data_IF_506606370977
#
_entry.id   IF_506606370977
#
_cell.length_a   1.000
_cell.length_b   1.000
_cell.length_c   1.000
_cell.angle_alpha   90.00
_cell.angle_beta   90.00
_cell.angle_gamma   90.00
#
_symmetry.space_group_name_H-M   'P 1'
#
loop_
_entity.id
_entity.type
_entity.pdbx_description
1 polymer ?
#
# COMPACT_ATOMS: atom_id res chain seq x y z
N UNK A 1 -3.22 79.13 -25.56
CA UNK A 1 -2.42 78.02 -24.88
C UNK A 1 -3.60 77.32 -24.00
N UNK A 2 -3.37 76.03 -24.61
CA UNK A 2 -4.66 75.37 -23.47
C UNK A 2 -4.03 73.84 -23.25
N UNK A 3 -3.94 74.05 -21.91
CA UNK A 3 -3.73 73.16 -21.02
C UNK A 3 -4.43 71.48 -21.31
N UNK A 4 -4.09 70.68 -21.52
CA UNK A 4 -4.90 69.19 -20.95
C UNK A 4 -4.45 68.68 -20.17
N UNK A 5 -5.54 68.56 -18.95
CA UNK A 5 -4.95 67.34 -17.98
C UNK A 5 -5.21 66.01 -18.50
N UNK A 6 -4.48 65.72 -18.30
CA UNK A 6 -3.89 64.16 -18.32
C UNK A 6 -4.60 63.62 -16.53
N UNK A 7 -5.87 62.90 -16.66
CA UNK A 7 -6.36 62.35 -15.74
C UNK A 7 -5.79 60.57 -15.31
N UNK A 8 -4.62 60.45 -14.77
CA UNK A 8 -4.21 58.87 -14.87
C UNK A 8 -5.48 57.88 -13.73
N UNK A 9 -5.69 57.13 -14.46
CA UNK A 9 -6.71 56.01 -14.20
C UNK A 9 -6.09 54.59 -13.23
N UNK A 10 -5.68 54.88 -12.08
CA UNK A 10 -5.03 53.97 -11.11
C UNK A 10 -5.81 52.77 -11.48
N UNK A 11 -5.82 51.58 -12.16
CA UNK A 11 -6.53 50.04 -11.41
C UNK A 11 -5.95 49.47 -10.76
N UNK A 12 -6.62 49.64 -9.23
CA UNK A 12 -6.00 48.83 -8.18
C UNK A 12 -6.48 47.25 -8.55
N UNK A 13 -5.71 46.22 -8.90
CA UNK A 13 -5.90 44.93 -9.22
C UNK A 13 -6.23 44.23 -7.57
N UNK A 14 -7.61 43.72 -7.56
CA UNK A 14 -7.75 43.27 -6.16
C UNK A 14 -7.32 41.82 -6.71
N UNK A 15 -6.20 40.81 -6.29
CA UNK A 15 -5.69 40.08 -5.66
C UNK A 15 -6.50 39.00 -4.93
N UNK A 16 -7.46 38.14 -5.82
CA UNK A 16 -8.23 37.78 -4.82
C UNK A 16 -7.12 35.85 -3.96
N UNK A 17 -7.62 35.46 -3.49
CA UNK A 17 -6.43 34.76 -3.01
C UNK A 17 -7.33 33.19 -3.32
N UNK A 18 -6.99 32.63 -4.24
CA UNK A 18 -7.12 30.84 -4.60
C UNK A 18 -7.60 30.30 -3.39
N UNK A 19 -8.61 29.72 -3.15
CA UNK A 19 -9.11 29.00 -2.10
C UNK A 19 -8.15 27.45 -3.23
N UNK A 20 -7.49 27.31 -2.05
CA UNK A 20 -7.03 25.44 -2.72
C UNK A 20 -8.37 24.64 -2.39
N UNK A 21 -8.72 24.34 -3.59
CA UNK A 21 -9.85 23.16 -3.15
C UNK A 21 -8.76 22.10 -2.28
N UNK A 22 -9.42 21.55 -1.11
CA UNK A 22 -8.85 20.27 -0.56
C UNK A 22 -9.14 19.22 -1.53
N UNK A 23 -8.30 18.54 -2.41
CA UNK A 23 -8.83 17.31 -2.96
C UNK A 23 -9.26 16.35 -1.95
N UNK A 24 -9.86 15.52 -2.28
CA UNK A 24 -10.88 14.50 -2.18
C UNK A 24 -9.51 13.78 -0.86
N UNK A 25 -10.29 13.76 0.25
CA UNK A 25 -9.32 12.99 1.51
C UNK A 25 -8.72 11.73 1.03
N UNK A 26 -7.87 11.70 1.94
CA UNK A 26 -6.85 10.75 1.42
C UNK A 26 -7.23 9.16 2.39
N UNK A 27 -7.70 7.67 1.44
CA UNK A 27 -8.62 6.62 2.43
C UNK A 27 -7.62 5.98 2.96
N UNK A 28 -7.53 5.73 4.46
CA UNK A 28 -7.15 5.63 5.12
C UNK A 28 -7.63 4.24 6.10
N UNK A 29 -6.81 3.36 6.47
CA UNK A 29 -7.30 2.13 7.08
C UNK A 29 -6.19 2.06 8.55
N UNK A 30 -6.55 1.37 9.56
CA UNK A 30 -5.81 1.06 10.41
C UNK A 30 -5.70 -0.04 10.96
N UNK A 31 -4.79 -1.12 10.54
CA UNK A 31 -4.53 -2.64 10.52
C UNK A 31 -3.88 -2.43 12.28
N UNK A 32 -4.90 -2.90 13.05
CA UNK A 32 -4.53 -3.23 14.31
C UNK A 32 -3.83 -4.80 14.56
N UNK A 33 -2.80 -4.44 14.64
CA UNK A 33 -2.20 -5.87 15.40
C UNK A 33 -1.66 -6.32 16.42
N UNK A 34 -1.69 -7.42 17.35
CA UNK A 34 -1.02 -7.33 18.72
C UNK A 34 0.48 -6.89 19.01
N UNK A 35 1.23 -6.55 17.86
CA UNK A 35 2.21 -5.51 18.28
C UNK A 35 1.79 -4.57 18.41
N UNK A 36 1.20 -3.75 17.55
CA UNK A 36 0.24 -2.23 17.58
C UNK A 36 -0.32 -2.11 16.32
N UNK A 37 -0.54 -0.53 15.96
CA UNK A 37 -1.13 -0.41 14.65
C UNK A 37 -0.44 0.40 13.66
N UNK A 38 -0.71 0.11 12.56
CA UNK A 38 -0.13 0.31 11.07
C UNK A 38 -1.10 1.25 10.70
N UNK A 39 -0.94 2.59 10.58
CA UNK A 39 -1.82 3.29 9.69
C UNK A 39 -1.84 3.33 8.09
N UNK A 40 -2.39 2.49 6.99
CA UNK A 40 -1.63 3.06 5.58
C UNK A 40 -2.99 3.62 5.13
N UNK A 41 -1.95 4.78 3.95
CA UNK A 41 -3.03 5.43 3.15
C UNK A 41 -2.80 4.66 1.82
N UNK A 42 -3.85 4.78 1.33
CA UNK A 42 -4.09 4.14 0.21
C UNK A 42 -4.75 5.17 -1.15
N UNK A 43 -4.29 4.93 -2.50
CA UNK A 43 -3.72 5.16 -3.49
C UNK A 43 -5.16 5.06 -4.10
N UNK A 44 -6.39 5.16 -4.19
CA UNK A 44 -7.06 4.96 -4.72
C UNK A 44 -7.78 6.07 -6.42
N UNK A 45 -7.11 6.53 -6.15
CA UNK A 45 -6.81 7.40 -7.35
C UNK A 45 -6.17 6.77 -8.82
N UNK A 46 -5.22 6.20 -8.01
CA UNK A 46 -3.58 5.16 -9.22
C UNK A 46 -3.85 3.77 -9.12
N UNK A 47 -4.60 3.02 -8.30
CA UNK A 47 -4.67 1.64 -8.40
C UNK A 47 -6.42 1.11 -7.66
N UNK A 48 -7.33 2.44 -8.14
CA UNK A 48 -8.88 1.78 -8.27
C UNK A 48 -9.10 0.41 -7.58
N UNK A 49 -8.75 -0.47 -8.72
CA UNK A 49 -9.31 -1.48 -8.88
C UNK A 49 -8.75 -2.91 -7.44
N UNK A 50 -7.76 -2.54 -7.21
CA UNK A 50 -6.08 -2.71 -6.26
C UNK A 50 -7.00 -2.41 -4.42
N UNK A 51 -7.33 -0.94 -4.58
CA UNK A 51 -7.63 -0.02 -3.21
C UNK A 51 -9.38 -0.85 -3.37
N UNK A 52 -10.22 -0.59 -4.57
CA UNK A 52 -11.76 -1.57 -4.09
C UNK A 52 -11.60 -2.81 -3.59
N UNK A 53 -10.85 -3.54 -4.22
CA UNK A 53 -10.97 -4.91 -3.63
C UNK A 53 -9.98 -5.26 -2.34
N UNK A 54 -9.01 -4.48 -1.89
CA UNK A 54 -8.74 -4.28 -0.53
C UNK A 54 -9.72 -4.35 0.78
N UNK A 55 -10.63 -3.03 0.01
CA UNK A 55 -11.57 -2.93 1.18
C UNK A 55 -12.57 -3.02 0.82
N UNK A 56 -12.89 -4.09 0.13
CA UNK A 56 -14.31 -5.55 0.11
C UNK A 56 -13.33 -6.11 1.19
N UNK A 57 -12.72 -6.98 1.43
CA UNK A 57 -12.13 -7.24 2.34
C UNK A 57 -12.03 -6.54 3.76
N UNK A 58 -11.83 -5.24 4.02
CA UNK A 58 -12.06 -4.67 5.10
C UNK A 58 -13.38 -4.48 6.08
N UNK A 59 -14.02 -3.86 4.74
CA UNK A 59 -15.73 -4.10 5.10
C UNK A 59 -16.41 -5.26 5.57
N UNK A 60 -15.94 -6.28 4.63
CA UNK A 60 -16.74 -7.80 5.15
C UNK A 60 -16.03 -7.92 6.12
N UNK A 61 -14.98 -7.52 6.59
CA UNK A 61 -14.32 -8.05 8.06
C UNK A 61 -13.71 -9.16 8.34
N UNK A 62 -13.15 -9.51 6.68
CA UNK A 62 -12.66 -10.81 6.38
C UNK A 62 -11.08 -10.80 6.91
N UNK A 63 -10.47 -9.43 7.31
CA UNK A 63 -9.21 -9.57 7.85
C UNK A 63 -8.83 -9.52 9.26
N UNK A 64 -10.40 -9.84 10.15
CA UNK A 64 -10.27 -9.89 11.70
C UNK A 64 -9.68 -11.04 11.74
N UNK A 65 -8.87 -11.58 12.90
CA UNK A 65 -8.49 -12.28 13.15
C UNK A 65 -7.61 -12.63 12.19
N UNK A 66 -7.03 -12.54 11.06
CA UNK A 66 -6.35 -12.68 10.57
C UNK A 66 -4.64 -12.81 10.97
N UNK A 67 -3.72 -12.65 9.73
CA UNK A 67 -2.30 -12.44 10.55
C UNK A 67 -1.29 -12.40 9.19
N UNK A 68 -0.18 -11.76 9.54
CA UNK A 68 1.24 -11.84 9.33
C UNK A 68 1.35 -13.02 9.36
N UNK A 69 1.74 -14.09 8.37
CA UNK A 69 2.35 -15.71 8.71
C UNK A 69 3.61 -15.35 7.71
N UNK A 70 4.40 -14.50 6.61
CA UNK A 70 5.30 -14.68 6.64
C UNK A 70 6.27 -13.64 6.67
N UNK A 71 7.67 -13.31 7.17
CA UNK A 71 8.71 -12.93 6.92
C UNK A 71 9.44 -13.01 5.43
N UNK A 72 10.11 -12.05 4.86
CA UNK A 72 11.39 -11.90 3.96
C UNK A 72 12.11 -11.20 4.07
N UNK A 73 13.47 -11.81 4.31
CA UNK A 73 15.06 -10.95 4.85
C UNK A 73 15.62 -11.49 3.81
N UNK A 74 16.68 -10.74 3.73
CA UNK A 74 17.89 -10.83 2.97
C UNK A 74 18.81 -12.64 3.39
N UNK A 75 18.08 -12.89 4.22
CA UNK A 75 19.11 -14.13 5.05
C UNK A 75 18.57 -15.14 4.68
N UNK A 76 17.08 -15.18 4.62
CA UNK A 76 15.96 -16.09 4.79
C UNK A 76 15.66 -16.65 3.29
N UNK A 77 16.09 -16.26 2.24
CA UNK A 77 16.41 -16.78 0.85
C UNK A 77 17.23 -16.98 0.17
N UNK A 78 18.00 -18.10 0.55
CA UNK A 78 19.04 -18.43 -0.05
C UNK A 78 19.04 -18.38 -1.40
N UNK A 79 18.12 -19.17 -2.05
CA UNK A 79 18.00 -19.61 -3.91
C UNK A 79 17.60 -18.84 -4.56
N UNK A 80 17.32 -17.16 -3.81
CA UNK A 80 16.71 -16.24 -4.70
C UNK A 80 18.31 -15.59 -4.45
N UNK A 81 18.36 -15.62 -6.36
CA UNK A 81 19.33 -14.28 -6.69
C UNK A 81 18.93 -12.86 -6.25
N UNK A 82 17.67 -12.13 -6.19
CA UNK A 82 16.61 -11.29 -6.11
C UNK A 82 16.52 -11.23 -4.72
N UNK A 83 17.05 -10.59 -3.91
CA UNK A 83 16.66 -10.55 -2.49
C UNK A 83 15.18 -9.43 -2.08
N UNK A 84 14.69 -9.56 -1.67
CA UNK A 84 13.85 -8.64 -1.20
C UNK A 84 13.42 -8.67 0.61
N UNK A 85 12.57 -7.64 0.93
CA UNK A 85 12.56 -7.52 2.68
C UNK A 85 10.99 -7.05 2.62
N UNK A 86 10.38 -8.28 2.70
CA UNK A 86 8.63 -8.01 2.75
C UNK A 86 8.39 -8.80 4.37
N UNK A 87 7.43 -8.16 4.59
CA UNK A 87 6.50 -8.69 5.59
C UNK A 87 4.91 -8.92 5.05
N UNK A 88 4.56 -10.53 4.97
CA UNK A 88 2.86 -10.62 4.18
C UNK A 88 2.16 -11.06 5.00
N UNK A 89 0.68 -10.74 5.03
CA UNK A 89 -0.09 -10.80 5.54
C UNK A 89 -1.51 -11.21 4.73
N UNK A 90 -2.25 -11.74 5.41
CA UNK A 90 -3.57 -12.21 4.72
C UNK A 90 -5.10 -12.49 5.79
N UNK A 91 -6.26 -12.61 4.87
CA UNK A 91 -7.28 -13.12 5.74
C UNK A 91 -7.13 -13.90 7.21
N UNK A 92 -8.11 -14.62 7.54
CA UNK A 92 -7.95 -15.61 8.24
C UNK A 92 -7.96 -17.24 7.71
N UNK A 93 -7.45 -18.07 8.31
CA UNK A 93 -7.33 -19.29 6.82
C UNK A 93 -8.82 -20.08 6.69
N UNK A 94 -9.74 -20.16 7.69
CA UNK A 94 -10.74 -20.01 7.73
C UNK A 94 -11.76 -19.40 6.21
N UNK A 95 -11.22 -17.96 6.44
CA UNK A 95 -11.49 -17.23 5.27
C UNK A 95 -11.43 -17.35 4.30
N UNK A 96 -10.70 -18.23 4.05
CA UNK A 96 -10.39 -18.36 2.53
C UNK A 96 -11.37 -19.41 1.64
N UNK A 97 -12.50 -19.94 2.37
CA UNK A 97 -13.65 -20.32 1.68
C UNK A 97 -14.47 -18.84 1.01
N UNK A 98 -14.25 -18.26 1.47
CA UNK A 98 -15.00 -17.00 1.44
C UNK A 98 -14.12 -15.81 0.32
N UNK A 99 -13.16 -15.43 -0.18
CA UNK A 99 -12.49 -15.27 -0.94
C UNK A 99 -13.29 -14.54 -1.95
N UNK A 100 -13.03 -13.15 -2.39
CA UNK A 100 -13.48 -12.55 -3.71
C UNK A 100 -12.82 -13.04 -4.59
N UNK A 101 -13.59 -13.01 -6.16
CA UNK A 101 -12.50 -13.18 -6.68
C UNK A 101 -11.75 -12.73 -7.14
N UNK A 102 -10.02 -13.39 -7.81
CA UNK A 102 -8.81 -12.28 -8.30
C UNK A 102 -9.08 -10.99 -9.24
N UNK A 103 -8.77 -10.23 -8.77
CA UNK A 103 -8.39 -9.09 -9.46
C UNK A 103 -7.36 -9.43 -10.47
N UNK A 104 -7.25 -7.82 -11.85
CA UNK A 104 -6.49 -7.60 -13.06
C UNK A 104 -5.36 -6.80 -11.84
N UNK A 105 -4.29 -7.43 -12.64
CA UNK A 105 -2.73 -6.61 -11.91
C UNK A 105 -2.59 -4.89 -12.35
N UNK A 106 -2.65 -4.15 -11.56
CA UNK A 106 -2.20 -2.96 -11.92
C UNK A 106 -0.93 -2.43 -11.57
N UNK A 107 -0.23 -2.70 -12.87
CA UNK A 107 1.44 -2.39 -12.60
C UNK A 107 1.80 -1.01 -12.60
N UNK A 108 3.19 -1.48 -11.54
CA UNK A 108 3.82 -0.24 -11.59
C UNK A 108 3.92 0.85 -12.64
N UNK A 109 4.28 0.77 -13.93
CA UNK A 109 4.96 1.50 -14.90
C UNK A 109 3.51 2.07 -15.33
N UNK A 110 1.81 1.82 -15.04
CA UNK A 110 0.52 2.17 -15.81
C UNK A 110 0.31 3.05 -14.42
N UNK A 111 0.49 2.66 -12.97
CA UNK A 111 -0.20 3.53 -11.74
C UNK A 111 0.73 4.47 -11.41
N UNK A 112 1.80 4.42 -11.60
CA UNK A 112 3.18 5.26 -11.42
C UNK A 112 3.37 5.28 -9.82
N UNK A 113 3.31 4.06 -8.97
CA UNK A 113 3.28 3.75 -7.67
C UNK A 113 4.87 3.12 -8.10
N UNK A 114 4.89 2.55 -7.06
CA UNK A 114 6.67 2.50 -7.18
C UNK A 114 7.15 1.45 -5.33
N UNK A 115 7.61 0.17 -5.56
CA UNK A 115 7.83 -0.26 -4.17
C UNK A 115 8.76 0.42 -3.29
N UNK A 116 8.56 1.49 -2.65
CA UNK A 116 9.39 2.35 -1.56
C UNK A 116 9.16 1.64 -0.24
N UNK A 117 10.06 2.00 0.88
CA UNK A 117 9.65 1.77 2.01
C UNK A 117 8.58 1.94 2.50
N UNK A 118 7.64 0.99 3.08
CA UNK A 118 6.53 0.90 4.05
C UNK A 118 5.66 1.17 2.60
N UNK A 119 5.64 0.70 1.69
CA UNK A 119 4.59 0.76 0.39
C UNK A 119 4.10 -0.55 0.66
N UNK A 120 2.47 -0.69 -0.04
CA UNK A 120 1.49 -1.92 0.83
C UNK A 120 1.27 -2.39 -0.79
N UNK A 121 1.39 -3.56 -0.99
CA UNK A 121 1.18 -4.14 -2.37
C UNK A 121 0.72 -5.62 -2.30
N UNK A 122 -0.18 -5.50 -3.42
CA UNK A 122 -1.15 -7.39 -3.22
C UNK A 122 0.34 -8.53 -3.61
N UNK A 123 -0.03 -9.08 -2.59
CA UNK A 123 0.55 -10.78 -3.46
C UNK A 123 -0.10 -11.92 -4.41
N UNK A 124 0.67 -12.15 -5.46
CA UNK A 124 0.24 -12.62 -6.26
C UNK A 124 0.91 -14.59 -7.10
N UNK A 125 0.36 -15.15 -7.20
CA UNK A 125 0.85 -16.15 -7.99
C UNK A 125 1.36 -15.46 -9.09
N UNK A 126 0.33 -15.78 -10.31
CA UNK A 126 0.66 -14.87 -11.59
C UNK A 126 -0.13 -13.62 -11.40
N UNK A 127 0.49 -13.40 -13.32
CA UNK A 127 -0.81 -11.87 -13.18
C UNK A 127 -2.34 -12.55 -12.82
N UNK A 128 -2.74 -10.99 -12.61
CA UNK A 128 -4.11 -11.34 -12.40
C UNK A 128 -5.05 -12.57 -11.36
N UNK A 129 -3.91 -12.85 -10.41
CA UNK A 129 -4.65 -13.46 -9.52
C UNK A 129 -4.90 -13.92 -8.45
N UNK A 130 -3.99 -11.57 -7.81
CA UNK A 130 -4.55 -11.63 -6.43
C UNK A 130 -5.57 -11.60 -5.62
N UNK A 131 -5.42 -11.72 -4.49
CA UNK A 131 -7.43 -11.98 -3.77
C UNK A 131 -7.38 -11.56 -2.44
N UNK A 132 -6.66 -11.80 -1.71
CA UNK A 132 -6.83 -10.88 -0.36
C UNK A 132 -5.40 -11.16 0.29
N UNK A 133 -4.37 -11.55 -0.08
CA UNK A 133 -3.02 -11.60 0.72
C UNK A 133 -2.52 -10.27 0.07
N UNK A 134 -1.49 -9.56 0.97
CA UNK A 134 -1.14 -8.33 0.75
C UNK A 134 0.42 -8.73 1.61
N UNK A 135 1.35 -7.39 1.25
CA UNK A 135 2.50 -7.33 1.64
C UNK A 135 2.89 -5.87 1.87
N UNK A 136 3.45 -5.83 2.93
CA UNK A 136 4.45 -4.77 3.33
C UNK A 136 6.11 -4.30 3.23
N UNK A 137 6.45 -3.34 2.31
CA UNK A 137 8.23 -3.72 2.07
C UNK A 137 8.82 -3.05 3.05
N UNK A 138 9.89 -3.88 3.28
CA UNK A 138 10.67 -2.59 4.41
C UNK A 138 12.25 -2.49 3.44
N UNK A 139 12.55 -1.13 3.69
CA UNK A 139 13.46 -0.67 2.59
C UNK A 139 12.68 -0.62 1.25
N UNK A 140 13.67 0.08 -0.14
CA UNK A 140 13.08 0.26 -1.06
C UNK A 140 13.26 -1.31 -2.08
N UNK A 141 12.27 -1.52 -2.62
CA UNK A 141 12.52 -2.63 -3.35
C UNK A 141 11.61 -2.85 -4.77
N UNK A 142 12.89 -2.29 -5.46
CA UNK A 142 12.46 -1.90 -7.03
C UNK A 142 12.42 -3.15 -7.82
N UNK A 143 12.69 -4.46 -7.43
CA UNK A 143 12.60 -5.72 -8.01
C UNK A 143 11.57 -6.15 -8.22
N UNK A 144 10.47 -5.55 -6.84
CA UNK A 144 8.98 -6.00 -7.21
C UNK A 144 8.22 -4.92 -8.65
N UNK A 145 8.75 -4.27 -8.80
CA UNK A 145 7.67 -3.44 -9.80
C UNK A 145 7.96 -4.06 -11.16
N UNK A 146 7.21 -3.42 -12.14
CA UNK A 146 7.06 -3.84 -13.43
C UNK A 146 8.29 -3.87 -14.14
N UNK A 147 8.92 -4.81 -14.40
CA UNK A 147 10.75 -4.91 -15.01
C UNK A 147 11.40 -5.44 -14.18
N UNK A 148 10.97 -5.62 -12.93
CA UNK A 148 11.98 -6.07 -11.78
C UNK A 148 12.20 -7.39 -12.08
N UNK A 149 13.00 -8.21 -11.18
CA UNK A 149 13.55 -9.33 -11.30
C UNK A 149 12.96 -10.74 -10.61
N UNK A 150 12.40 -10.08 -9.39
CA UNK A 150 11.96 -10.90 -8.44
C UNK A 150 10.63 -11.87 -8.73
N UNK A 151 9.84 -11.67 -9.86
CA UNK A 151 9.25 -12.53 -10.61
C UNK A 151 9.56 -12.79 -11.83
N UNK A 152 9.79 -14.24 -12.31
CA UNK A 152 10.12 -14.18 -13.76
C UNK A 152 9.39 -13.76 -15.13
N UNK A 153 8.07 -13.36 -14.53
CA UNK A 153 6.66 -12.80 -15.49
C UNK A 153 7.29 -11.37 -16.31
N UNK A 154 8.24 -10.75 -14.95
CA UNK A 154 8.68 -9.57 -15.08
C UNK A 154 7.21 -8.31 -14.91
N UNK A 155 5.86 -9.04 -14.63
CA UNK A 155 5.11 -8.23 -14.24
C UNK A 155 5.29 -7.21 -12.66
N UNK A 156 5.97 -7.74 -12.38
CA UNK A 156 5.94 -7.03 -10.73
C UNK A 156 4.79 -7.14 -10.12
N UNK A 157 4.15 -6.51 -8.92
CA UNK A 157 3.30 -6.52 -8.41
C UNK A 157 1.89 -4.96 -8.45
N UNK A 158 0.95 -5.39 -8.03
CA UNK A 158 0.26 -4.18 -7.94
C UNK A 158 0.57 -3.71 -6.23
N UNK A 159 1.31 -2.09 -6.52
CA UNK A 159 1.03 -1.23 -5.10
C UNK A 159 -0.08 -0.42 -5.37
N UNK A 160 -0.41 -0.26 -4.14
CA UNK A 160 -2.02 0.13 -3.98
C UNK A 160 -1.93 1.29 -2.74
N UNK A 161 -0.78 1.24 -1.88
CA UNK A 161 -0.97 2.25 -0.34
C UNK A 161 0.43 2.36 -0.09
N UNK A 162 0.41 3.02 0.47
CA UNK A 162 1.66 3.18 1.69
C UNK A 162 1.97 3.05 3.36
N UNK A 163 2.47 2.70 4.39
CA UNK A 163 2.58 2.93 5.69
C UNK A 163 2.57 4.70 5.88
N UNK A 164 1.91 5.31 6.60
CA UNK A 164 2.31 6.39 7.16
C UNK A 164 2.39 6.81 8.67
N UNK A 165 2.12 5.73 9.47
CA UNK A 165 2.73 5.12 10.76
C UNK A 165 2.69 4.01 11.00
N UNK A 166 3.69 3.26 11.93
CA UNK A 166 3.75 2.07 12.64
C UNK A 166 4.48 1.48 11.79
N UNK A 167 5.49 2.31 11.06
CA UNK A 167 7.04 0.97 10.25
C UNK A 167 7.60 0.63 11.51
N UNK A 168 7.52 1.00 12.51
CA UNK A 168 8.47 0.36 13.77
C UNK A 168 7.92 -1.51 14.21
N UNK A 169 6.27 -1.52 14.09
CA UNK A 169 5.61 -2.23 14.07
C UNK A 169 5.94 -3.46 13.03
N UNK A 170 5.92 -2.60 11.59
CA UNK A 170 6.17 -4.15 10.47
C UNK A 170 7.54 -4.06 10.67
N UNK A 171 8.70 -3.33 11.05
CA UNK A 171 10.03 -4.39 11.73
C UNK A 171 10.06 -4.72 12.71
N UNK A 172 9.40 -4.54 13.43
CA UNK A 172 9.33 -5.69 14.86
C UNK A 172 8.52 -7.10 14.01
N UNK A 173 7.45 -6.82 13.76
CA UNK A 173 6.84 -8.27 12.45
C UNK A 173 7.87 -9.07 11.77
N UNK A 174 8.62 -7.92 11.11
CA UNK A 174 10.14 -8.77 10.24
C UNK A 174 10.72 -9.59 11.09
N UNK A 175 11.21 -9.27 11.76
CA UNK A 175 11.92 -9.46 13.00
C UNK A 175 11.60 -10.64 13.66
N UNK A 176 10.82 -10.74 14.29
CA UNK A 176 9.63 -12.08 14.47
C UNK A 176 10.27 -13.53 14.52
N UNK A 177 10.29 -14.37 15.23
CA UNK A 177 10.82 -15.40 14.90
C UNK A 177 10.43 -16.46 13.65
N UNK A 178 11.13 -16.78 12.88
CA UNK A 178 10.27 -17.70 12.24
C UNK A 178 10.94 -19.13 11.92
N UNK A 179 10.52 -19.96 10.88
CA UNK A 179 10.98 -21.19 10.72
C UNK A 179 11.51 -20.74 8.72
N UNK A 180 12.60 -20.43 8.07
CA UNK A 180 12.36 -20.08 7.08
C UNK A 180 11.78 -19.18 6.59
N UNK A 181 10.70 -18.79 5.83
CA UNK A 181 9.81 -17.53 5.61
C UNK A 181 8.53 -17.42 6.73
N UNK A 182 8.27 -18.30 7.54
CA UNK A 182 6.72 -18.84 7.99
C UNK A 182 6.89 -18.22 9.28
N UNK A 183 6.42 -16.88 9.59
CA UNK A 183 6.65 -16.48 11.09
C UNK A 183 5.87 -17.58 11.78
N UNK A 184 6.66 -18.36 12.77
CA UNK A 184 6.71 -18.94 13.99
C UNK A 184 6.49 -18.07 15.56
N UNK A 185 5.39 -17.44 16.21
CA UNK A 185 3.93 -17.71 15.85
C UNK A 185 3.73 -16.33 14.66
N UNK A 186 2.92 -16.75 13.63
CA UNK A 186 2.19 -16.30 13.07
C UNK A 186 1.71 -14.76 14.11
N UNK A 187 2.02 -13.41 13.07
CA UNK A 187 1.75 -12.42 14.03
C UNK A 187 -0.07 -11.90 14.09
N UNK A 188 -0.88 -12.08 15.02
CA UNK A 188 -2.33 -11.57 14.82
C UNK A 188 -2.08 -10.42 14.30
N UNK A 189 -3.56 -10.02 13.66
CA UNK A 189 -4.61 -8.39 13.21
C UNK A 189 -5.30 -9.30 13.88
N UNK A 190 -6.14 -8.00 14.40
CA UNK A 190 -7.05 -8.53 15.31
C UNK A 190 -7.94 -7.54 14.77
N UNK A 191 -8.32 -6.74 13.81
CA UNK A 191 -8.42 -6.04 12.89
C UNK A 191 -8.13 -5.41 11.90
N UNK A 192 -9.34 -5.14 11.09
CA UNK A 192 -8.54 -3.77 9.95
C UNK A 192 -9.77 -2.90 10.08
N UNK A 193 -9.62 -1.65 9.93
CA UNK A 193 -11.44 -0.64 10.02
C UNK A 193 -10.40 0.52 9.29
N UNK A 194 -12.06 1.15 8.07
CA UNK A 194 -11.61 2.33 7.97
C UNK A 194 -11.07 3.55 8.76
N UNK A 195 -10.34 4.36 9.27
CA UNK A 195 -9.84 5.49 9.73
C UNK A 195 -10.42 6.59 9.43
N UNK A 196 -11.78 7.40 10.76
CA UNK A 196 -12.14 8.24 10.25
C UNK A 196 -11.43 9.83 9.90
#
# INVERSE_FOLDING_TARGET
MSRTMFVAFLMLAAAFPAARADGPKPIRVVIETEFGNIEVELDAAKAPNTVANFLKYVDAKLYDGGRFHRTVTPDNQPDNKVKIEVVQAGIHPEGTKKEFPPIKLERTRDTGLSHKDGTVSMARDGPDTATSDFFICVGDQPELDFGGKRNSDGQGFAAFGRVVKGMDVVKKIQQSPADGQTLKPAVKIVRVVRSK
#
